data_IF_543833590804
#
_entry.id   IF_543833590804
#
_cell.length_a   1.000
_cell.length_b   1.000
_cell.length_c   1.000
_cell.angle_alpha   90.00
_cell.angle_beta   90.00
_cell.angle_gamma   90.00
#
_symmetry.space_group_name_H-M   'P 1'
#
loop_
_entity.id
_entity.type
_entity.pdbx_description
1 polymer ?
#
# COMPACT_ATOMS: atom_id res chain seq x y z
N UNK A 1 -49.06 92.05 67.02
CA UNK A 1 -50.41 91.77 67.24
C UNK A 1 -50.57 90.38 66.72
N UNK A 2 -51.42 89.38 67.58
CA UNK A 2 -52.24 87.92 67.85
C UNK A 2 -51.97 86.77 66.40
N UNK A 3 -51.35 85.92 66.75
CA UNK A 3 -51.76 84.58 67.14
C UNK A 3 -52.37 83.76 65.93
N UNK A 4 -52.10 82.55 65.72
CA UNK A 4 -52.44 81.47 66.94
C UNK A 4 -52.25 80.19 65.85
N UNK A 5 -51.89 79.17 67.16
CA UNK A 5 -52.51 77.65 66.65
C UNK A 5 -52.30 76.57 65.91
N UNK A 6 -51.60 75.64 66.16
CA UNK A 6 -51.32 74.32 65.51
C UNK A 6 -52.80 73.65 64.91
N UNK A 7 -52.68 72.09 64.60
CA UNK A 7 -51.46 71.42 64.80
C UNK A 7 -52.38 70.30 63.17
N UNK A 8 -50.93 68.51 63.12
CA UNK A 8 -51.23 67.56 62.66
C UNK A 8 -50.76 67.26 61.57
N UNK A 9 -49.87 66.32 61.25
CA UNK A 9 -49.74 65.12 60.81
C UNK A 9 -50.07 64.90 59.32
N UNK A 10 -49.22 64.61 57.95
CA UNK A 10 -49.66 64.25 56.65
C UNK A 10 -48.91 62.74 56.81
N UNK A 11 -48.97 61.76 57.24
CA UNK A 11 -48.19 60.61 56.32
C UNK A 11 -47.95 60.68 54.67
N UNK A 12 -46.71 60.64 54.32
CA UNK A 12 -46.23 60.70 52.80
C UNK A 12 -45.69 59.25 52.33
N UNK A 13 -46.28 58.58 51.63
CA UNK A 13 -45.86 57.37 51.12
C UNK A 13 -45.26 57.85 50.14
N UNK A 14 -44.32 57.29 50.20
CA UNK A 14 -43.01 57.25 49.18
C UNK A 14 -43.50 56.16 48.26
N UNK A 15 -42.66 56.53 46.71
CA UNK A 15 -43.25 55.70 45.84
C UNK A 15 -42.70 54.01 45.67
N UNK A 16 -43.63 53.36 45.53
CA UNK A 16 -43.31 51.65 44.84
C UNK A 16 -42.66 51.14 44.23
N UNK A 17 -40.83 50.92 44.51
CA UNK A 17 -40.22 50.01 43.91
C UNK A 17 -41.24 49.30 42.22
N UNK A 18 -41.05 49.24 41.63
CA UNK A 18 -41.26 48.49 40.17
C UNK A 18 -40.45 47.00 40.04
N UNK A 19 -40.87 46.26 40.00
CA UNK A 19 -40.37 44.55 39.75
C UNK A 19 -39.32 45.59 38.49
N UNK A 20 -38.25 44.78 38.36
CA UNK A 20 -37.27 44.71 37.38
C UNK A 20 -38.25 43.42 36.29
N UNK A 21 -38.98 43.79 35.75
CA UNK A 21 -38.77 42.89 33.85
C UNK A 21 -37.69 42.03 33.83
N UNK A 22 -37.20 40.67 34.35
CA UNK A 22 -36.31 39.79 33.85
C UNK A 22 -36.21 40.03 32.53
N UNK A 23 -35.37 40.18 31.30
CA UNK A 23 -35.18 40.31 30.31
C UNK A 23 -35.14 39.13 30.05
N UNK A 24 -36.16 38.36 29.28
CA UNK A 24 -36.15 36.78 28.52
C UNK A 24 -35.99 37.09 27.91
N UNK A 25 -34.38 35.96 27.82
CA UNK A 25 -33.01 35.99 26.78
C UNK A 25 -34.12 35.80 25.61
N UNK A 26 -33.88 36.58 24.01
CA UNK A 26 -34.34 35.56 22.94
C UNK A 26 -33.78 34.46 22.40
N UNK A 27 -34.99 33.14 22.16
CA UNK A 27 -34.48 31.78 22.08
C UNK A 27 -33.01 31.75 20.86
N UNK A 28 -32.96 32.77 20.37
CA UNK A 28 -31.96 32.85 19.29
C UNK A 28 -30.99 32.82 19.92
N UNK A 29 -30.38 33.13 21.19
CA UNK A 29 -28.87 33.68 21.44
C UNK A 29 -28.52 32.43 22.37
N UNK A 30 -29.52 31.60 22.61
CA UNK A 30 -29.07 30.15 22.79
C UNK A 30 -28.71 29.40 21.60
N UNK A 31 -29.25 29.43 20.48
CA UNK A 31 -28.73 28.87 19.77
C UNK A 31 -27.79 29.10 18.96
N UNK A 32 -27.32 30.39 18.96
CA UNK A 32 -26.09 30.86 18.44
C UNK A 32 -24.90 30.60 19.42
N UNK A 33 -25.10 30.83 20.90
CA UNK A 33 -24.32 29.92 21.15
C UNK A 33 -23.92 28.80 21.32
N UNK A 34 -24.94 27.83 21.35
CA UNK A 34 -24.84 26.18 20.57
C UNK A 34 -23.90 26.04 19.52
N UNK A 35 -24.09 27.02 18.37
CA UNK A 35 -23.72 26.63 17.36
C UNK A 35 -22.13 27.11 17.46
N UNK A 36 -21.85 28.45 18.14
CA UNK A 36 -20.43 29.14 18.40
C UNK A 36 -19.61 27.95 19.31
N UNK A 37 -20.03 27.24 20.51
CA UNK A 37 -19.51 25.90 20.99
C UNK A 37 -19.34 25.15 20.00
N UNK A 38 -20.15 24.54 19.09
CA UNK A 38 -19.73 23.52 18.08
C UNK A 38 -18.93 23.29 17.67
N UNK A 39 -18.71 25.17 17.05
CA UNK A 39 -17.25 25.57 16.06
C UNK A 39 -16.46 25.44 16.81
N UNK A 40 -16.35 25.61 17.80
CA UNK A 40 -14.91 25.88 18.82
C UNK A 40 -14.31 24.53 18.93
N UNK A 41 -15.49 23.28 18.92
CA UNK A 41 -14.81 22.21 19.36
C UNK A 41 -14.68 21.55 18.23
N UNK A 42 -15.41 21.52 17.40
CA UNK A 42 -14.83 20.84 16.35
C UNK A 42 -13.63 21.05 15.69
N UNK A 43 -13.47 22.83 15.77
CA UNK A 43 -12.00 23.28 15.21
C UNK A 43 -10.94 23.33 16.54
N UNK A 44 -10.87 22.69 17.65
CA UNK A 44 -10.02 22.62 18.60
C UNK A 44 -9.95 21.01 18.70
N UNK A 45 -10.63 20.10 17.98
CA UNK A 45 -10.76 18.48 17.86
C UNK A 45 -9.96 18.35 16.59
N UNK A 46 -9.83 18.95 15.61
CA UNK A 46 -8.98 19.13 14.75
C UNK A 46 -7.75 19.43 15.16
N UNK A 47 -7.54 20.37 15.63
CA UNK A 47 -6.19 21.13 15.72
C UNK A 47 -5.86 19.70 16.72
N UNK A 48 -6.27 19.61 17.80
CA UNK A 48 -5.66 18.58 18.88
C UNK A 48 -5.39 17.30 17.77
N UNK A 49 -6.36 16.61 17.29
CA UNK A 49 -5.96 15.59 16.20
C UNK A 49 -4.64 15.64 15.10
N UNK A 50 -4.40 17.28 14.55
CA UNK A 50 -3.46 17.25 14.01
C UNK A 50 -1.88 17.44 14.26
N UNK A 51 -2.13 17.30 15.94
CA UNK A 51 -0.89 17.32 17.08
C UNK A 51 -0.51 15.77 17.33
N UNK A 52 -1.95 15.49 17.50
CA UNK A 52 -1.52 14.08 18.46
C UNK A 52 -1.21 13.07 17.03
N UNK A 53 -1.70 13.08 15.57
CA UNK A 53 -0.82 12.75 15.04
C UNK A 53 0.21 13.00 13.92
N UNK A 54 1.05 13.85 14.46
CA UNK A 54 1.91 14.72 14.04
C UNK A 54 1.70 15.13 12.38
N UNK A 55 3.02 15.56 11.88
CA UNK A 55 3.18 15.57 10.38
C UNK A 55 2.99 14.14 9.68
N UNK A 56 2.57 13.67 8.58
CA UNK A 56 3.05 12.08 8.09
C UNK A 56 4.68 12.69 7.90
N UNK A 57 5.44 11.17 8.98
CA UNK A 57 6.59 11.32 8.60
C UNK A 57 6.59 9.97 7.21
N UNK A 58 6.03 11.18 6.61
CA UNK A 58 6.83 10.75 5.10
C UNK A 58 8.45 10.08 4.95
N UNK A 59 8.95 9.23 5.01
CA UNK A 59 10.32 8.73 5.03
C UNK A 59 10.97 9.30 3.99
N UNK A 60 11.70 10.27 4.33
CA UNK A 60 12.75 11.58 3.21
C UNK A 60 13.16 10.34 2.37
N UNK A 61 12.85 9.96 1.19
CA UNK A 61 13.81 9.28 0.31
C UNK A 61 14.39 10.58 -0.50
N UNK A 62 15.76 10.88 -0.20
CA UNK A 62 15.88 10.99 -1.17
C UNK A 62 16.32 10.49 -2.51
N UNK A 63 15.80 10.33 -3.61
CA UNK A 63 16.19 9.30 -4.46
C UNK A 63 17.40 9.94 -5.46
N UNK A 64 18.70 8.95 -4.57
CA UNK A 64 20.24 9.23 -5.64
C UNK A 64 20.00 8.63 -6.98
N UNK A 65 19.31 9.21 -8.12
CA UNK A 65 19.66 8.90 -9.35
C UNK A 65 20.49 8.29 -9.83
N UNK A 66 21.64 8.15 -9.37
CA UNK A 66 23.35 8.12 -9.64
C UNK A 66 23.60 7.10 -8.75
N UNK A 67 22.87 6.62 -7.92
CA UNK A 67 23.59 4.94 -7.30
C UNK A 67 23.27 3.91 -8.28
N UNK A 68 23.82 2.61 -8.62
CA UNK A 68 23.55 2.12 -9.73
C UNK A 68 22.59 1.45 -8.77
N UNK A 69 21.49 1.42 -9.41
CA UNK A 69 19.75 -0.09 -9.15
C UNK A 69 20.50 -1.30 -9.11
N UNK A 70 19.81 -1.77 -7.94
CA UNK A 70 19.60 -3.17 -8.06
C UNK A 70 19.87 -4.31 -9.06
N UNK A 71 20.18 -5.38 -10.14
CA UNK A 71 20.19 -5.60 -11.37
C UNK A 71 19.64 -7.59 -10.91
N UNK A 72 19.37 -7.83 -11.83
CA UNK A 72 19.02 -9.49 -11.57
C UNK A 72 19.93 -10.29 -10.54
N UNK A 73 21.29 -9.88 -10.93
CA UNK A 73 22.33 -10.62 -10.10
C UNK A 73 22.40 -10.26 -8.28
N UNK A 74 21.58 -9.12 -8.25
CA UNK A 74 21.00 -8.95 -6.58
C UNK A 74 20.48 -9.72 -6.58
N UNK A 75 19.29 -10.01 -7.32
CA UNK A 75 17.69 -10.81 -7.17
C UNK A 75 18.47 -12.23 -6.27
N UNK A 76 18.08 -12.61 -5.93
CA UNK A 76 17.55 -14.57 -5.16
C UNK A 76 16.56 -15.06 -6.30
N UNK A 77 17.24 -15.93 -6.92
CA UNK A 77 16.53 -16.87 -7.93
C UNK A 77 15.83 -18.10 -7.55
N UNK A 78 14.21 -17.94 -7.56
CA UNK A 78 13.65 -18.84 -7.30
C UNK A 78 12.50 -19.57 -8.58
N UNK A 79 12.26 -20.95 -8.31
CA UNK A 79 11.61 -22.08 -9.06
C UNK A 79 10.05 -21.98 -8.58
N UNK A 80 9.13 -22.02 -9.07
CA UNK A 80 7.36 -22.41 -8.81
C UNK A 80 7.43 -23.61 -9.56
N UNK A 81 6.55 -24.49 -8.43
CA UNK A 81 5.99 -25.94 -9.75
C UNK A 81 4.44 -25.31 -9.39
N UNK A 82 4.56 -25.06 -10.91
CA UNK A 82 3.19 -24.21 -11.50
C UNK A 82 2.11 -25.23 -12.27
N UNK A 83 0.86 -25.32 -12.01
CA UNK A 83 0.05 -25.91 -12.82
C UNK A 83 -0.15 -25.31 -14.23
N UNK A 84 0.31 -26.95 -15.12
CA UNK A 84 0.32 -26.18 -16.89
C UNK A 84 -1.12 -25.51 -17.21
N UNK A 85 -2.27 -26.27 -16.24
CA UNK A 85 -3.64 -25.32 -16.86
C UNK A 85 -4.99 -25.65 -15.50
N UNK A 86 -4.84 -23.96 -15.29
CA UNK A 86 -5.46 -23.65 -14.13
C UNK A 86 -7.33 -24.57 -14.42
N UNK A 87 -7.94 -24.49 -15.56
CA UNK A 87 -9.12 -24.13 -16.22
C UNK A 87 -9.65 -25.80 -16.47
N UNK A 88 -9.05 -26.55 -16.72
CA UNK A 88 -9.23 -28.54 -16.56
C UNK A 88 -8.95 -28.60 -15.35
N UNK A 89 -8.84 -30.29 -15.42
CA UNK A 89 -8.54 -31.31 -14.21
C UNK A 89 -6.99 -31.90 -14.31
N UNK A 90 -6.45 -31.38 -15.64
CA UNK A 90 -4.94 -32.23 -15.60
C UNK A 90 -4.76 -31.49 -14.80
N UNK A 91 -3.41 -32.97 -14.27
CA UNK A 91 -2.49 -32.54 -12.76
C UNK A 91 -1.18 -32.38 -13.31
N UNK A 92 -0.83 -32.00 -14.11
CA UNK A 92 0.40 -31.67 -15.17
C UNK A 92 0.99 -30.42 -14.42
N UNK A 93 2.32 -30.11 -14.55
CA UNK A 93 3.14 -29.44 -13.83
C UNK A 93 4.20 -28.57 -14.82
N UNK A 94 5.01 -27.59 -14.64
CA UNK A 94 5.94 -26.31 -15.22
C UNK A 94 6.26 -26.03 -14.06
N UNK A 95 7.72 -26.01 -14.09
CA UNK A 95 8.53 -24.79 -13.48
C UNK A 95 8.46 -23.04 -14.01
N UNK A 96 7.81 -22.42 -12.63
CA UNK A 96 7.64 -21.19 -13.26
C UNK A 96 9.13 -20.42 -12.68
N UNK A 97 9.78 -19.54 -13.20
CA UNK A 97 10.93 -18.67 -12.94
C UNK A 97 10.64 -17.50 -12.34
N UNK A 98 10.95 -16.54 -10.97
CA UNK A 98 11.00 -15.81 -10.84
C UNK A 98 12.01 -15.38 -9.74
N UNK A 99 12.40 -13.54 -9.49
CA UNK A 99 13.02 -13.25 -8.97
C UNK A 99 12.43 -12.45 -7.71
N UNK A 100 13.57 -12.63 -6.36
CA UNK A 100 13.17 -11.73 -5.31
C UNK A 100 14.11 -11.16 -4.79
N UNK A 101 13.95 -9.66 -4.38
CA UNK A 101 14.75 -8.83 -3.92
C UNK A 101 13.75 -8.36 -2.25
N UNK A 102 14.44 -8.74 -1.36
CA UNK A 102 14.00 -8.51 0.12
C UNK A 102 14.98 -7.68 1.10
N UNK A 103 15.96 -7.02 0.75
CA UNK A 103 16.66 -6.04 0.73
C UNK A 103 15.84 -4.50 1.92
N UNK A 104 15.20 -4.28 0.90
CA UNK A 104 14.34 -3.15 1.06
C UNK A 104 13.53 -3.34 1.96
N UNK A 105 12.63 -4.26 1.94
CA UNK A 105 11.54 -5.24 2.50
C UNK A 105 11.53 -5.03 4.01
N UNK A 106 10.77 -3.79 4.43
CA UNK A 106 10.31 -3.54 6.15
C UNK A 106 9.80 -4.87 6.85
N UNK A 107 9.98 -5.22 7.59
CA UNK A 107 9.40 -6.60 8.02
C UNK A 107 9.15 -6.32 9.27
N UNK A 108 7.88 -6.45 10.26
CA UNK A 108 7.94 -6.76 11.38
C UNK A 108 8.61 -7.30 12.42
N UNK A 109 9.58 -8.89 11.73
CA UNK A 109 10.54 -9.48 12.00
C UNK A 109 11.68 -9.19 12.30
N UNK A 110 11.85 -7.86 11.58
CA UNK A 110 13.09 -7.26 11.91
C UNK A 110 13.34 -5.79 12.61
N UNK A 111 11.62 -5.79 13.28
CA UNK A 111 11.43 -4.47 14.38
C UNK A 111 10.79 -3.61 13.67
N UNK A 112 10.33 -3.63 12.47
CA UNK A 112 9.47 -2.62 11.93
C UNK A 112 7.91 -2.77 12.30
N UNK A 113 7.00 -1.64 12.42
CA UNK A 113 5.99 -1.36 13.27
C UNK A 113 4.79 -2.40 12.70
N UNK A 114 4.97 -2.42 10.68
CA UNK A 114 3.96 -3.34 9.79
C UNK A 114 4.93 -4.01 8.81
N UNK A 115 4.39 -4.72 8.08
CA UNK A 115 5.16 -5.43 7.18
C UNK A 115 4.71 -4.43 6.11
N UNK A 116 5.84 -4.23 5.30
CA UNK A 116 6.02 -3.34 3.71
C UNK A 116 5.31 -4.13 2.84
N UNK A 117 4.82 -3.93 2.21
CA UNK A 117 3.59 -4.59 1.11
C UNK A 117 4.90 -5.05 -0.30
N UNK A 118 4.18 -5.93 -1.37
CA UNK A 118 4.50 -6.42 -2.01
C UNK A 118 4.60 -5.90 -3.31
N UNK A 119 5.58 -5.83 -4.15
CA UNK A 119 5.41 -5.26 -5.27
C UNK A 119 5.63 -6.64 -6.77
N UNK A 120 4.67 -6.44 -7.02
CA UNK A 120 4.54 -8.00 -7.76
C UNK A 120 4.80 -7.77 -9.76
N UNK A 121 5.84 -7.74 -9.99
CA UNK A 121 5.68 -7.55 -11.37
C UNK A 121 5.32 -8.95 -12.24
N UNK A 122 4.58 -8.48 -13.27
CA UNK A 122 3.92 -9.46 -13.95
C UNK A 122 4.93 -9.61 -15.19
N UNK A 123 5.54 -10.11 -15.51
CA UNK A 123 6.60 -10.64 -16.95
C UNK A 123 5.70 -10.44 -17.77
N UNK A 124 5.89 -10.35 -18.85
CA UNK A 124 5.42 -10.00 -20.51
C UNK A 124 5.81 -11.03 -21.02
N UNK A 125 6.57 -10.37 -22.38
CA UNK A 125 6.77 -11.28 -23.82
C UNK A 125 7.57 -11.32 -24.24
N UNK A 126 9.23 -11.73 -22.79
CA UNK A 126 10.40 -11.43 -22.85
C UNK A 126 10.98 -12.30 -22.02
N UNK A 127 12.28 -12.59 -21.22
CA UNK A 127 13.25 -13.15 -20.12
C UNK A 127 13.05 -11.95 -19.23
N UNK A 128 12.70 -12.68 -18.10
CA UNK A 128 12.22 -11.51 -17.21
C UNK A 128 13.31 -10.60 -16.31
N UNK A 129 14.79 -10.76 -16.55
CA UNK A 129 15.59 -10.55 -16.38
C UNK A 129 15.78 -9.28 -17.23
N UNK A 130 15.24 -9.27 -18.43
CA UNK A 130 15.06 -7.62 -19.08
C UNK A 130 14.48 -6.33 -18.17
N UNK A 131 13.22 -7.02 -17.64
CA UNK A 131 12.56 -6.43 -16.72
C UNK A 131 13.30 -5.94 -15.39
N UNK A 132 13.77 -7.14 -14.58
CA UNK A 132 14.44 -6.76 -13.41
C UNK A 132 15.61 -5.42 -13.54
N UNK A 133 16.06 -5.83 -14.78
CA UNK A 133 17.22 -4.46 -15.19
C UNK A 133 16.82 -3.56 -15.69
N UNK A 134 15.49 -3.56 -16.30
CA UNK A 134 14.75 -2.47 -16.89
C UNK A 134 13.75 -1.58 -16.65
N UNK A 135 13.10 -1.73 -15.26
CA UNK A 135 11.90 -1.28 -14.64
C UNK A 135 12.63 -0.50 -13.56
N UNK A 136 13.37 0.66 -13.58
CA UNK A 136 13.71 1.48 -12.26
C UNK A 136 12.55 2.09 -11.40
N UNK A 137 11.64 2.35 -11.66
CA UNK A 137 10.46 3.09 -11.08
C UNK A 137 10.42 2.02 -9.88
N UNK A 138 9.80 1.00 -10.04
CA UNK A 138 9.83 -0.35 -9.06
C UNK A 138 10.64 -0.50 -8.18
N UNK A 139 12.10 -0.24 -8.25
CA UNK A 139 12.92 0.12 -7.18
C UNK A 139 13.32 0.62 -6.58
N UNK A 140 13.01 1.95 -7.17
CA UNK A 140 12.66 3.17 -6.16
C UNK A 140 11.39 3.82 -5.14
N UNK A 141 10.50 3.12 -5.97
CA UNK A 141 9.24 3.07 -4.85
C UNK A 141 9.30 2.05 -4.05
N UNK A 142 10.30 0.74 -4.29
CA UNK A 142 10.10 -0.65 -3.10
C UNK A 142 10.92 0.14 -2.04
N UNK A 143 12.18 0.88 -2.36
CA UNK A 143 12.93 1.47 -1.53
C UNK A 143 12.10 2.81 -0.59
N UNK A 144 11.58 3.25 -1.43
CA UNK A 144 10.98 4.71 -0.73
C UNK A 144 10.21 3.69 0.41
N UNK A 145 8.93 3.13 -0.38
CA UNK A 145 8.06 1.88 0.84
C UNK A 145 8.28 1.00 1.06
N UNK A 146 9.64 0.60 1.40
CA UNK A 146 9.90 -0.96 2.48
C UNK A 146 9.15 -1.88 1.81
N UNK A 147 9.28 -2.20 0.23
CA UNK A 147 8.37 -3.15 -0.52
C UNK A 147 9.21 -4.25 -0.72
N UNK A 148 8.66 -5.32 -0.43
CA UNK A 148 9.42 -6.85 -1.02
C UNK A 148 9.09 -6.56 -2.66
N UNK A 149 10.28 -6.91 -3.30
CA UNK A 149 10.38 -7.00 -4.87
C UNK A 149 10.22 -8.54 -5.33
N UNK A 150 9.58 -8.74 -5.93
CA UNK A 150 9.06 -9.83 -7.02
C UNK A 150 8.91 -10.05 -8.24
N UNK A 151 9.57 -10.28 -9.50
CA UNK A 151 9.58 -10.53 -10.81
C UNK A 151 9.10 -11.81 -11.09
N UNK A 152 7.78 -11.99 -11.37
CA UNK A 152 7.64 -13.15 -12.04
C UNK A 152 7.43 -13.53 -13.43
N UNK A 153 8.57 -14.52 -13.86
CA UNK A 153 8.69 -14.92 -15.31
C UNK A 153 7.12 -15.17 -16.36
N UNK A 154 6.51 -14.36 -17.28
CA UNK A 154 5.26 -15.28 -18.14
C UNK A 154 5.14 -16.92 -18.50
N UNK A 155 4.10 -17.65 -18.36
CA UNK A 155 4.40 -19.23 -19.26
C UNK A 155 4.89 -18.66 -20.66
N UNK A 156 5.37 -19.65 -21.49
CA UNK A 156 6.05 -19.76 -22.57
C UNK A 156 7.33 -18.34 -22.66
N UNK A 157 7.58 -17.63 -21.99
CA UNK A 157 9.08 -16.72 -22.15
C UNK A 157 9.66 -16.89 -21.06
N UNK A 158 10.57 -16.27 -20.97
CA UNK A 158 12.10 -16.67 -20.69
C UNK A 158 13.06 -16.87 -21.34
N UNK A 159 14.64 -17.47 -20.93
CA UNK A 159 15.63 -16.89 -20.95
C UNK A 159 15.50 -17.91 -22.88
N UNK A 160 16.09 -17.06 -23.74
CA UNK A 160 16.38 -17.37 -24.92
C UNK A 160 17.74 -17.94 -25.27
N UNK A 161 18.43 -18.06 -24.23
CA UNK A 161 19.51 -18.76 -23.96
C UNK A 161 19.53 -19.96 -24.79
N UNK A 162 18.00 -20.72 -24.68
CA UNK A 162 17.73 -22.06 -25.69
C UNK A 162 18.02 -21.76 -27.30
N UNK A 163 18.03 -20.80 -27.90
CA UNK A 163 18.55 -20.20 -29.36
C UNK A 163 20.03 -20.32 -29.03
N UNK A 164 20.52 -19.52 -28.06
CA UNK A 164 22.11 -19.24 -28.00
C UNK A 164 22.82 -20.57 -27.78
N UNK A 165 22.83 -21.41 -26.90
CA UNK A 165 23.14 -22.70 -26.03
C UNK A 165 22.84 -23.56 -27.28
N UNK A 166 22.34 -23.89 -28.50
CA UNK A 166 22.13 -24.56 -29.70
C UNK A 166 23.83 -24.58 -30.59
N UNK A 167 24.28 -23.73 -30.22
CA UNK A 167 26.08 -23.76 -30.38
C UNK A 167 26.76 -24.16 -29.46
N UNK A 168 26.83 -24.42 -27.90
CA UNK A 168 27.78 -24.35 -27.27
C UNK A 168 27.21 -25.55 -26.14
N UNK A 169 27.60 -26.56 -26.13
CA UNK A 169 27.01 -28.16 -24.98
C UNK A 169 27.90 -27.54 -23.97
N UNK A 170 28.88 -27.17 -24.07
CA UNK A 170 30.02 -27.00 -22.95
C UNK A 170 29.25 -26.15 -21.56
N UNK A 171 28.51 -25.28 -22.10
CA UNK A 171 27.87 -24.10 -20.50
C UNK A 171 26.72 -24.68 -19.77
N UNK A 172 25.38 -26.08 -20.83
CA UNK A 172 24.35 -26.53 -20.50
C UNK A 172 24.63 -27.98 -19.40
N UNK A 173 26.36 -28.17 -19.70
CA UNK A 173 26.85 -29.32 -18.14
C UNK A 173 27.03 -28.35 -16.79
N UNK A 174 27.22 -27.33 -17.06
CA UNK A 174 28.16 -26.66 -15.98
C UNK A 174 27.12 -25.98 -15.11
N UNK A 175 25.33 -25.76 -15.57
CA UNK A 175 24.58 -24.68 -15.39
C UNK A 175 23.21 -25.26 -15.50
N UNK A 176 23.15 -26.42 -14.87
CA UNK A 176 21.85 -27.23 -15.57
C UNK A 176 20.48 -26.62 -14.79
N UNK A 177 20.73 -25.90 -14.07
CA UNK A 177 19.66 -24.93 -13.16
C UNK A 177 19.26 -23.50 -13.92
N UNK A 178 19.87 -23.50 -15.04
CA UNK A 178 19.72 -21.89 -16.23
C UNK A 178 19.25 -22.35 -17.15
N UNK A 179 18.71 -23.76 -17.40
CA UNK A 179 17.28 -23.53 -18.61
C UNK A 179 16.29 -23.34 -18.42
N UNK A 180 15.24 -22.54 -19.25
CA UNK A 180 14.42 -21.71 -18.94
C UNK A 180 13.15 -22.66 -18.96
N UNK A 181 13.01 -23.30 -17.79
CA UNK A 181 12.25 -24.25 -17.29
C UNK A 181 10.35 -23.47 -17.21
N UNK A 182 10.14 -22.54 -17.76
CA UNK A 182 9.07 -21.01 -17.86
C UNK A 182 8.60 -21.73 -18.85
N UNK A 183 8.97 -22.40 -19.94
CA UNK A 183 8.66 -22.70 -21.26
C UNK A 183 8.42 -24.21 -21.08
N UNK A 184 6.46 -24.55 -21.10
CA UNK A 184 6.41 -25.60 -20.81
C UNK A 184 6.45 -26.31 -22.20
N UNK A 185 6.87 -27.77 -22.32
CA UNK A 185 7.20 -28.59 -23.72
C UNK A 185 8.41 -28.14 -24.00
N UNK A 186 8.95 -27.34 -23.52
CA UNK A 186 10.68 -26.62 -23.91
C UNK A 186 10.75 -26.58 -25.48
N UNK A 187 11.19 -26.87 -26.33
CA UNK A 187 11.26 -27.23 -27.80
C UNK A 187 9.78 -27.88 -28.96
N UNK A 188 8.92 -28.14 -28.36
CA UNK A 188 7.79 -28.46 -28.58
C UNK A 188 6.75 -27.26 -28.12
N UNK A 189 7.29 -26.53 -27.74
CA UNK A 189 5.79 -25.63 -27.18
C UNK A 189 5.26 -24.92 -28.11
N UNK A 190 5.51 -24.84 -30.01
CA UNK A 190 4.66 -24.97 -30.84
C UNK A 190 3.82 -25.53 -30.70
N UNK A 191 3.68 -26.74 -30.49
CA UNK A 191 2.19 -27.55 -30.96
C UNK A 191 1.67 -27.64 -29.69
N UNK A 192 1.78 -26.82 -28.64
CA UNK A 192 1.67 -26.64 -27.09
C UNK A 192 0.90 -25.08 -26.66
N UNK A 193 0.80 -24.63 -27.50
CA UNK A 193 -0.04 -22.99 -27.56
C UNK A 193 -1.10 -22.78 -27.14
N UNK A 194 -2.27 -23.58 -26.72
CA UNK A 194 -3.33 -23.78 -26.28
C UNK A 194 -3.18 -23.52 -24.46
N UNK A 195 -1.84 -23.22 -24.00
CA UNK A 195 -1.86 -23.04 -22.92
C UNK A 195 -1.38 -21.80 -22.38
N UNK A 196 -1.15 -20.94 -23.62
CA UNK A 196 -0.52 -19.66 -23.90
C UNK A 196 -1.72 -19.22 -23.79
N UNK A 197 -2.12 -18.45 -22.64
CA UNK A 197 -3.17 -17.55 -22.65
C UNK A 197 -3.28 -16.71 -21.10
N UNK A 198 -3.86 -15.37 -21.30
CA UNK A 198 -3.39 -14.49 -20.45
C UNK A 198 -4.26 -14.49 -19.19
N UNK A 199 -5.42 -15.51 -19.16
CA UNK A 199 -5.85 -16.43 -18.16
C UNK A 199 -5.24 -17.02 -17.06
N UNK A 200 -4.39 -17.86 -18.44
CA UNK A 200 -3.29 -19.09 -17.68
C UNK A 200 -2.53 -18.38 -17.05
N UNK A 201 -1.55 -17.00 -17.56
CA UNK A 201 -0.63 -16.41 -16.76
C UNK A 201 -1.09 -15.41 -15.47
N UNK A 202 -2.14 -15.06 -15.41
CA UNK A 202 -2.74 -14.20 -14.62
C UNK A 202 -3.44 -15.21 -13.28
N UNK A 203 -3.84 -16.58 -13.25
CA UNK A 203 -3.88 -17.41 -12.66
C UNK A 203 -2.12 -18.17 -12.16
N UNK A 204 -1.15 -17.91 -12.62
CA UNK A 204 0.02 -18.28 -12.29
C UNK A 204 0.38 -17.54 -11.87
N UNK A 205 1.04 -16.03 -11.94
CA UNK A 205 1.00 -14.66 -10.99
C UNK A 205 0.12 -15.42 -9.49
N UNK A 206 -1.27 -15.59 -9.30
CA UNK A 206 -1.94 -15.58 -8.27
C UNK A 206 -1.46 -16.61 -7.35
N UNK A 207 -1.42 -17.71 -8.09
CA UNK A 207 -0.43 -18.69 -7.38
C UNK A 207 1.00 -18.65 -6.74
N UNK A 208 1.90 -17.87 -7.47
CA UNK A 208 2.97 -17.51 -6.60
C UNK A 208 2.89 -16.79 -5.66
N UNK A 209 2.13 -15.57 -5.95
CA UNK A 209 1.18 -14.24 -4.72
C UNK A 209 1.27 -15.05 -3.43
N UNK A 210 0.27 -16.00 -3.48
CA UNK A 210 -0.54 -16.53 -2.59
C UNK A 210 0.58 -17.39 -1.84
N UNK A 211 1.66 -18.24 -2.90
CA UNK A 211 2.80 -19.02 -1.69
C UNK A 211 3.61 -17.69 -1.29
N UNK A 212 4.24 -16.81 -1.62
CA UNK A 212 4.93 -16.11 -0.96
C UNK A 212 4.22 -15.43 0.61
N UNK A 213 2.90 -15.11 0.39
CA UNK A 213 2.23 -14.42 1.41
C UNK A 213 2.35 -15.55 2.75
N UNK A 214 2.07 -16.68 2.09
CA UNK A 214 1.81 -18.27 2.82
C UNK A 214 3.55 -18.45 3.60
N UNK A 215 4.74 -18.39 2.81
CA UNK A 215 5.68 -18.79 3.44
C UNK A 215 6.32 -17.82 4.48
N UNK A 216 5.80 -16.37 3.74
CA UNK A 216 6.42 -15.27 4.57
C UNK A 216 5.64 -14.79 5.98
N UNK A 217 4.02 -16.01 5.95
CA UNK A 217 3.03 -15.66 6.81
C UNK A 217 2.55 -14.28 7.31
N UNK A 218 2.50 -13.85 6.01
CA UNK A 218 2.05 -12.07 5.90
C UNK A 218 0.64 -11.96 5.18
N UNK A 219 0.24 -10.97 5.40
CA UNK A 219 -1.16 -10.48 4.90
C UNK A 219 -1.24 -9.33 4.47
N UNK A 220 -0.02 -8.82 3.30
CA UNK A 220 0.31 -7.63 2.99
C UNK A 220 -0.34 -6.99 1.58
N UNK A 221 -0.92 -5.78 1.56
CA UNK A 221 -0.97 -5.22 0.47
C UNK A 221 0.14 -5.76 -0.85
N UNK A 222 -0.41 -5.79 -1.93
CA UNK A 222 0.05 -5.94 -2.87
C UNK A 222 0.35 -5.41 -4.11
N UNK A 223 1.17 -4.86 -4.86
CA UNK A 223 0.89 -4.03 -6.16
C UNK A 223 1.40 -4.62 -7.40
N UNK A 224 0.77 -4.67 -8.18
CA UNK A 224 0.61 -5.86 -9.48
C UNK A 224 0.80 -4.88 -10.80
#
# INVERSE_FOLDING_TARGET
MAGSSQPLLGMSRGPRARPYSACTQSPYAAIVIAIGVGIVIVVAGQFLLSEALGPPTAATYTPNFMDPRPNTGNCSLHWFDQRLDHFTTLNATYKQRYFVYDKFWKRQADGHKEDGPIFFYCGNEADVTLYVNSTGLMWENAQALGALLVFAEHRYFGTLLDLLTKLDVSYHALNPGVLGHSIPFGDQYKDHLQYLTHDQALADYALVLRSLQQQHRVDVPVIA
#
